data_IF_518133107287
#
_entry.id   IF_518133107287
#
_cell.length_a   1.000
_cell.length_b   1.000
_cell.length_c   1.000
_cell.angle_alpha   90.00
_cell.angle_beta   90.00
_cell.angle_gamma   90.00
#
_symmetry.space_group_name_H-M   'P 1'
#
loop_
_entity.id
_entity.type
_entity.pdbx_description
1 polymer ?
#
# COMPACT_ATOMS: atom_id res chain seq x y z
N UNK A 1 10.16 2.70 -21.40
CA UNK A 1 8.65 1.77 -21.15
C UNK A 1 7.91 1.15 -21.99
N UNK A 2 7.47 0.06 -22.93
CA UNK A 2 6.71 -0.86 -23.09
C UNK A 2 5.23 -0.59 -22.77
N UNK A 3 3.89 -0.64 -22.92
CA UNK A 3 2.69 -1.45 -22.12
C UNK A 3 3.26 -3.07 -21.92
N UNK A 4 4.01 -3.94 -21.86
CA UNK A 4 4.08 -4.90 -21.75
C UNK A 4 5.25 -5.26 -21.03
N UNK A 5 6.22 -3.99 -20.49
CA UNK A 5 6.93 -3.90 -19.30
C UNK A 5 6.07 -3.65 -17.96
N UNK A 6 5.02 -2.94 -17.94
CA UNK A 6 3.98 -2.19 -17.22
C UNK A 6 2.89 -3.13 -16.74
N UNK A 7 2.64 -4.32 -17.35
CA UNK A 7 1.56 -5.22 -17.62
C UNK A 7 2.30 -6.51 -16.46
N UNK A 8 3.67 -6.44 -16.73
CA UNK A 8 4.87 -7.64 -16.28
C UNK A 8 4.90 -7.70 -14.75
N UNK A 9 5.09 -6.39 -14.32
CA UNK A 9 5.29 -5.75 -13.25
C UNK A 9 4.15 -5.81 -12.08
N UNK A 10 3.04 -5.17 -12.74
CA UNK A 10 1.46 -4.88 -11.93
C UNK A 10 0.74 -6.06 -12.34
N UNK A 11 0.13 -7.28 -11.73
CA UNK A 11 -0.98 -8.04 -11.71
C UNK A 11 -2.49 -7.71 -12.48
N UNK A 12 -2.68 -8.47 -13.03
CA UNK A 12 -4.27 -8.35 -14.02
C UNK A 12 -5.46 -6.97 -13.15
N UNK A 13 -4.97 -7.14 -11.86
CA UNK A 13 -6.14 -6.08 -11.20
C UNK A 13 -5.33 -4.48 -11.43
N UNK A 14 -4.14 -4.18 -12.08
CA UNK A 14 -3.41 -3.10 -11.99
C UNK A 14 -4.39 -2.06 -12.90
N UNK A 15 -4.21 -2.85 -14.02
CA UNK A 15 -4.79 -2.22 -15.26
C UNK A 15 -5.77 -1.40 -15.29
N UNK A 16 -6.91 -1.75 -14.89
CA UNK A 16 -7.98 -1.09 -14.60
C UNK A 16 -7.68 -0.20 -13.44
N UNK A 17 -7.45 -0.72 -12.40
CA UNK A 17 -6.97 0.78 -11.16
C UNK A 17 -6.22 1.96 -12.20
N UNK A 18 -5.32 1.34 -12.85
CA UNK A 18 -4.59 2.53 -12.71
C UNK A 18 -5.24 3.21 -14.20
N UNK A 19 -6.26 3.07 -14.79
CA UNK A 19 -7.14 3.80 -15.78
C UNK A 19 -8.14 4.27 -14.84
N UNK A 20 -8.83 3.88 -13.88
CA UNK A 20 -9.59 4.66 -13.23
C UNK A 20 -9.13 5.54 -12.31
N UNK A 21 -7.96 5.72 -12.26
CA UNK A 21 -6.90 6.37 -10.48
C UNK A 21 -6.81 7.69 -11.90
N UNK A 22 -6.04 7.56 -13.55
CA UNK A 22 -6.12 8.50 -14.11
C UNK A 22 -6.78 9.08 -14.65
N UNK A 23 -8.56 8.75 -14.72
CA UNK A 23 -9.45 9.86 -14.77
C UNK A 23 -9.96 10.72 -13.81
N UNK A 24 -9.28 10.62 -13.00
CA UNK A 24 -9.77 11.80 -11.68
C UNK A 24 -8.98 12.40 -11.99
N UNK A 25 -9.39 13.63 -11.69
CA UNK A 25 -8.30 15.33 -10.95
C UNK A 25 -7.40 14.97 -9.82
N UNK A 26 -5.81 15.54 -10.62
CA UNK A 26 -5.02 15.48 -9.74
C UNK A 26 -5.35 15.26 -8.29
N UNK A 27 -6.06 16.44 -7.87
CA UNK A 27 -6.52 16.64 -6.14
C UNK A 27 -7.13 15.02 -5.68
N UNK A 28 -7.76 14.41 -6.71
CA UNK A 28 -9.12 13.30 -6.69
C UNK A 28 -7.74 12.37 -6.35
N UNK A 29 -7.03 11.82 -7.53
CA UNK A 29 -5.71 11.16 -7.51
C UNK A 29 -5.07 10.69 -6.57
N UNK A 30 -4.23 11.81 -5.70
CA UNK A 30 -4.19 12.10 -4.69
C UNK A 30 -4.58 11.50 -3.19
N UNK A 31 -5.77 11.87 -3.01
CA UNK A 31 -6.44 11.84 -1.94
C UNK A 31 -6.70 10.88 -2.35
N UNK A 32 -6.96 9.56 -3.17
CA UNK A 32 -7.49 8.50 -3.10
C UNK A 32 -6.36 7.35 -3.17
N UNK A 33 -5.14 7.79 -3.47
CA UNK A 33 -3.80 7.39 -3.18
C UNK A 33 -3.49 7.01 -1.45
N UNK A 34 -4.03 8.34 -1.08
CA UNK A 34 -3.80 8.70 0.77
C UNK A 34 -4.24 7.45 1.52
N UNK A 35 -6.33 7.78 0.84
CA UNK A 35 -6.54 6.74 1.76
C UNK A 35 -6.45 5.32 1.44
N UNK A 36 -6.30 4.64 0.28
CA UNK A 36 -5.68 4.00 -0.12
C UNK A 36 -4.89 2.92 0.88
N UNK A 37 -3.33 4.41 1.11
CA UNK A 37 -2.37 3.91 2.00
C UNK A 37 -2.88 3.68 3.52
N UNK A 38 -3.83 4.63 4.36
CA UNK A 38 -4.38 4.40 5.06
C UNK A 38 -4.81 3.03 5.14
N UNK A 39 -6.04 2.57 4.20
CA UNK A 39 -6.34 1.10 4.74
C UNK A 39 -5.41 0.31 4.75
N UNK A 40 -4.16 0.30 4.03
CA UNK A 40 -3.35 -0.76 3.89
C UNK A 40 -2.50 -0.92 4.78
N UNK A 41 -1.81 0.12 5.82
CA UNK A 41 -0.92 0.49 7.23
C UNK A 41 -2.19 0.09 8.29
N UNK A 42 -2.93 0.26 8.07
CA UNK A 42 -4.02 -0.38 9.01
C UNK A 42 -4.30 -1.92 9.08
N UNK A 43 -4.50 -2.59 8.18
CA UNK A 43 -4.35 -3.85 7.76
C UNK A 43 -3.05 -4.42 8.28
N UNK A 44 -1.60 -4.05 8.08
CA UNK A 44 -0.38 -4.12 8.30
C UNK A 44 -0.48 -4.28 10.01
N UNK A 45 -0.89 -3.05 10.31
CA UNK A 45 -0.94 -2.66 11.71
C UNK A 45 -1.80 -3.84 12.58
N UNK A 46 -2.73 -4.39 12.05
CA UNK A 46 -3.93 -5.25 12.57
C UNK A 46 -3.29 -6.26 12.25
N UNK A 47 -2.63 -6.79 11.34
CA UNK A 47 -1.49 -8.67 11.14
C UNK A 47 -0.96 -8.67 12.40
N UNK A 48 -0.14 -7.45 12.51
CA UNK A 48 1.21 -6.99 13.25
C UNK A 48 0.97 -7.08 14.90
N UNK A 49 -0.08 -6.59 15.66
CA UNK A 49 -0.64 -7.09 17.00
C UNK A 49 -1.15 -8.11 16.75
N UNK A 50 -1.90 -8.98 15.90
CA UNK A 50 -2.48 -10.62 16.33
C UNK A 50 -0.88 -11.33 16.21
N UNK A 51 -0.27 -10.94 15.67
CA UNK A 51 1.22 -11.50 15.46
C UNK A 51 1.95 -11.40 16.64
N UNK A 52 2.51 -10.18 17.21
CA UNK A 52 3.08 -9.56 18.56
C UNK A 52 2.30 -8.90 19.35
N UNK A 53 1.55 -9.95 20.39
CA UNK A 53 0.03 -9.10 21.36
C UNK A 53 0.82 -8.68 22.23
N UNK A 54 2.42 -8.72 22.65
CA UNK A 54 2.98 -8.49 24.05
C UNK A 54 3.98 -7.30 23.50
N UNK A 55 4.18 -6.77 21.92
CA UNK A 55 4.63 -5.36 21.96
C UNK A 55 3.67 -4.57 22.10
N UNK A 56 4.45 -3.54 22.11
CA UNK A 56 3.61 -2.25 22.75
C UNK A 56 3.47 -1.62 20.95
N UNK A 57 2.64 -0.31 20.95
CA UNK A 57 2.49 0.63 20.14
C UNK A 57 3.79 1.38 18.98
N UNK A 58 4.87 1.40 20.07
CA UNK A 58 5.67 2.23 19.28
C UNK A 58 6.65 0.97 18.72
N UNK A 59 6.76 -0.05 19.39
CA UNK A 59 7.20 -1.53 19.13
C UNK A 59 6.88 -1.49 17.85
N UNK A 60 5.53 -1.59 17.83
CA UNK A 60 4.81 -2.39 16.19
C UNK A 60 5.06 -1.31 15.23
N UNK A 61 4.97 -0.56 15.32
CA UNK A 61 5.40 0.95 14.79
C UNK A 61 7.01 1.00 14.05
N UNK A 62 7.69 0.78 15.16
CA UNK A 62 9.16 0.58 15.04
C UNK A 62 9.08 -1.01 13.62
N UNK A 63 8.93 -2.21 14.13
CA UNK A 63 8.62 -3.08 13.37
C UNK A 63 7.75 -3.11 11.43
N UNK A 64 6.48 -2.25 11.88
CA UNK A 64 6.03 -2.22 10.49
C UNK A 64 6.77 -1.30 9.73
N UNK A 65 8.04 -0.49 10.19
CA UNK A 65 8.45 0.46 9.15
C UNK A 65 9.68 -0.39 9.05
N UNK A 66 10.53 -1.01 9.48
CA UNK A 66 11.37 -2.41 9.52
C UNK A 66 11.03 -3.33 8.25
N UNK A 67 10.24 -3.43 8.67
CA UNK A 67 9.33 -4.33 7.51
C UNK A 67 9.12 -3.66 5.78
N UNK A 68 8.70 -2.83 6.29
CA UNK A 68 8.51 -2.06 5.04
C UNK A 68 9.86 -1.46 4.54
N UNK A 69 10.81 -0.70 4.86
CA UNK A 69 12.36 -0.45 4.41
C UNK A 69 12.75 -2.21 3.39
N UNK A 70 12.35 -3.34 4.11
CA UNK A 70 12.94 -4.84 3.77
C UNK A 70 12.38 -5.22 2.44
N UNK A 71 10.76 -4.71 2.01
CA UNK A 71 10.20 -5.19 0.75
C UNK A 71 9.79 -3.95 0.33
N UNK A 72 9.73 -2.90 0.54
CA UNK A 72 9.71 -1.52 -0.32
C UNK A 72 10.40 -1.29 -1.85
#
# INVERSE_FOLDING_TARGET
>A
MTPEEIQTRLGAADELQIRLLSRLSPARRLQTMLELQAVWLDNIRARLRRAHPELSDAELTTLMFERLKQNG
#
